data_IF_101763590528
#
_entry.id   IF_101763590528
#
_cell.length_a   1.000
_cell.length_b   1.000
_cell.length_c   1.000
_cell.angle_alpha   90.00
_cell.angle_beta   90.00
_cell.angle_gamma   90.00
#
_symmetry.space_group_name_H-M   'P 1'
#
loop_
_entity.id
_entity.type
_entity.pdbx_description
1 polymer ?
#
# COMPACT_ATOMS: atom_id res chain seq x y z
N UNK A 1 -5.28 -23.41 -20.01
CA UNK A 1 -5.32 -22.78 -18.49
C UNK A 1 -5.75 -21.76 -18.41
N UNK A 2 -5.49 -20.56 -18.87
CA UNK A 2 -6.77 -19.38 -18.71
C UNK A 2 -8.35 -19.68 -18.66
N UNK A 3 -8.31 -20.61 -20.37
CA UNK A 3 -9.72 -21.11 -20.75
C UNK A 3 -10.67 -21.16 -19.13
N UNK A 4 -9.92 -22.40 -18.27
CA UNK A 4 -10.31 -22.17 -17.40
C UNK A 4 -10.98 -21.77 -16.39
N UNK A 5 -10.11 -20.85 -15.80
CA UNK A 5 -10.66 -19.68 -15.55
C UNK A 5 -11.48 -18.93 -16.04
N UNK A 6 -11.70 -18.36 -17.54
CA UNK A 6 -12.71 -18.01 -18.32
C UNK A 6 -13.88 -18.58 -18.22
N UNK A 7 -14.09 -19.87 -18.14
CA UNK A 7 -15.40 -21.31 -17.93
C UNK A 7 -15.65 -20.83 -16.80
N UNK A 8 -14.92 -20.89 -15.64
CA UNK A 8 -15.38 -20.84 -14.24
C UNK A 8 -16.00 -19.45 -13.91
N UNK A 9 -15.89 -18.45 -14.20
CA UNK A 9 -16.44 -17.06 -13.85
C UNK A 9 -17.89 -17.18 -14.99
N UNK A 10 -19.16 -16.94 -13.79
CA UNK A 10 -20.84 -16.90 -14.66
C UNK A 10 -21.09 -15.56 -15.01
N UNK A 11 -21.65 -15.67 -16.56
CA UNK A 11 -21.54 -14.70 -17.60
C UNK A 11 -21.38 -14.58 -18.85
N UNK A 12 -22.09 -13.41 -19.77
CA UNK A 12 -21.52 -13.27 -21.03
C UNK A 12 -20.10 -12.54 -20.59
N UNK A 13 -19.59 -12.87 -21.96
CA UNK A 13 -18.00 -12.21 -21.64
C UNK A 13 -17.50 -10.30 -21.40
N UNK A 14 -18.31 -9.55 -21.49
CA UNK A 14 -18.00 -8.39 -20.83
C UNK A 14 -18.15 -8.25 -19.75
N UNK A 15 -19.08 -9.12 -18.71
CA UNK A 15 -19.48 -9.24 -17.05
C UNK A 15 -17.74 -9.76 -16.84
N UNK A 16 -17.49 -10.74 -17.22
CA UNK A 16 -15.91 -11.46 -17.31
C UNK A 16 -14.87 -10.42 -16.72
N UNK A 17 -14.83 -9.60 -18.11
CA UNK A 17 -13.79 -8.47 -18.32
C UNK A 17 -14.14 -7.04 -17.48
N UNK A 18 -15.22 -7.11 -16.68
CA UNK A 18 -15.99 -5.84 -15.84
C UNK A 18 -15.38 -6.29 -13.89
N UNK A 19 -15.41 -7.93 -14.45
CA UNK A 19 -15.50 -8.44 -13.14
C UNK A 19 -13.38 -8.56 -12.39
N UNK A 20 -12.83 -8.59 -13.92
CA UNK A 20 -11.51 -8.95 -13.61
C UNK A 20 -10.74 -7.05 -13.55
N UNK A 21 -11.72 -6.40 -14.05
CA UNK A 21 -11.39 -5.24 -13.96
C UNK A 21 -11.24 -5.04 -12.80
N UNK A 22 -12.30 -4.93 -11.97
CA UNK A 22 -12.74 -4.51 -10.93
C UNK A 22 -11.94 -5.40 -9.84
N UNK A 23 -11.57 -6.82 -10.00
CA UNK A 23 -11.00 -7.31 -9.24
C UNK A 23 -9.16 -6.48 -8.92
N UNK A 24 -8.75 -6.56 -10.22
CA UNK A 24 -7.39 -5.63 -10.54
C UNK A 24 -7.60 -4.20 -10.03
N UNK A 25 -8.63 -3.53 -9.75
CA UNK A 25 -8.50 -1.80 -9.25
C UNK A 25 -8.75 -2.33 -8.16
N UNK A 26 -9.43 -3.09 -7.46
CA UNK A 26 -9.55 -3.73 -6.05
C UNK A 26 -8.34 -3.68 -5.73
N UNK A 27 -7.50 -4.24 -6.09
CA UNK A 27 -5.82 -4.83 -5.29
C UNK A 27 -5.19 -3.66 -5.49
N UNK A 28 -5.51 -2.91 -6.55
CA UNK A 28 -4.42 -2.00 -6.88
C UNK A 28 -5.08 -0.58 -5.57
N UNK A 29 -6.08 -0.21 -5.54
CA UNK A 29 -6.92 0.54 -4.48
C UNK A 29 -5.95 -0.06 -3.36
N UNK A 30 -6.63 -1.92 -2.76
CA UNK A 30 -5.90 -1.80 -1.13
C UNK A 30 -4.48 -1.70 -1.74
N UNK A 31 -3.47 -1.82 -2.24
CA UNK A 31 -2.11 -1.59 -2.05
C UNK A 31 -1.78 -0.14 -2.10
N UNK A 32 -2.37 0.91 -2.78
CA UNK A 32 -2.21 2.15 -2.45
C UNK A 32 -2.76 2.91 -1.35
N UNK A 33 -3.76 2.43 -1.03
CA UNK A 33 -4.59 2.93 0.20
C UNK A 33 -4.12 2.40 1.45
N UNK A 34 -3.67 1.48 1.60
CA UNK A 34 -3.59 0.14 2.61
C UNK A 34 -2.06 -0.18 2.72
N UNK A 35 -1.80 -1.06 1.83
CA UNK A 35 -0.61 -1.53 2.07
C UNK A 35 0.79 -0.64 2.05
N UNK A 36 0.47 0.58 1.06
CA UNK A 36 1.70 1.91 1.04
C UNK A 36 1.83 2.38 2.88
N UNK A 37 0.84 3.09 2.81
CA UNK A 37 1.29 3.63 4.51
C UNK A 37 1.06 2.23 5.31
N UNK A 38 0.88 1.70 5.52
CA UNK A 38 1.52 0.45 6.51
C UNK A 38 2.85 -0.25 6.51
N UNK A 39 3.54 -0.30 5.09
CA UNK A 39 4.37 -0.24 4.79
C UNK A 39 5.67 0.81 5.40
N UNK A 40 5.09 2.07 5.13
CA UNK A 40 5.76 3.24 5.08
C UNK A 40 5.78 3.79 6.78
N UNK A 41 5.05 3.19 7.33
CA UNK A 41 4.68 3.42 8.85
C UNK A 41 5.89 2.35 9.78
N UNK A 42 5.64 1.21 9.33
CA UNK A 42 6.37 -0.04 10.12
C UNK A 42 8.15 0.09 9.90
N UNK A 43 8.26 -0.06 8.25
CA UNK A 43 9.99 0.07 7.70
C UNK A 43 10.36 1.57 7.67
N UNK A 44 9.82 2.50 7.47
CA UNK A 44 10.47 3.67 7.07
C UNK A 44 10.18 4.75 8.67
N UNK A 45 10.32 4.37 9.66
CA UNK A 45 10.26 5.25 10.76
C UNK A 45 10.34 6.84 10.11
N UNK A 46 9.25 7.70 10.38
CA UNK A 46 9.40 9.14 9.85
C UNK A 46 10.56 9.74 10.63
N UNK A 47 11.82 10.31 10.48
CA UNK A 47 12.67 11.01 11.41
C UNK A 47 11.62 12.23 12.21
N UNK A 48 11.37 12.29 12.95
CA UNK A 48 10.66 13.83 13.75
C UNK A 48 11.52 14.89 14.21
N UNK A 49 11.52 15.89 12.95
CA UNK A 49 12.46 17.04 12.24
C UNK A 49 12.82 18.09 14.01
N UNK A 50 11.87 17.66 15.41
CA UNK A 50 12.12 18.55 16.14
C UNK A 50 12.57 17.96 17.23
N UNK A 51 12.44 16.36 17.25
CA UNK A 51 13.53 15.66 18.27
C UNK A 51 15.07 16.16 17.63
N UNK A 52 15.06 15.43 16.27
CA UNK A 52 16.25 15.71 15.59
C UNK A 52 16.96 17.34 15.99
N UNK A 53 16.29 17.87 16.03
CA UNK A 53 16.58 19.68 16.43
C UNK A 53 17.00 19.56 17.43
N UNK A 54 16.43 19.28 19.10
CA UNK A 54 16.77 19.26 19.55
C UNK A 54 18.15 18.72 20.38
N UNK A 55 18.17 17.56 19.47
CA UNK A 55 19.27 17.06 19.49
C UNK A 55 20.55 17.69 19.47
N UNK A 56 20.35 18.60 18.26
CA UNK A 56 21.74 19.26 17.85
C UNK A 56 22.04 20.59 18.25
N UNK A 57 20.34 21.05 18.41
CA UNK A 57 20.99 22.30 19.91
C UNK A 57 21.40 22.00 21.21
N UNK A 58 21.33 20.80 21.82
CA UNK A 58 22.10 20.60 23.18
C UNK A 58 23.33 20.07 23.26
N UNK A 59 24.07 21.45 23.64
CA UNK A 59 25.36 21.61 23.70
C UNK A 59 25.91 20.36 24.67
N UNK A 60 26.97 19.54 24.48
CA UNK A 60 27.22 18.25 25.21
C UNK A 60 27.78 19.07 26.43
N UNK A 61 26.85 18.78 27.61
CA UNK A 61 27.58 18.55 28.64
C UNK A 61 26.36 19.87 29.51
N UNK A 62 25.23 19.04 30.42
CA UNK A 62 25.10 19.04 31.86
C UNK A 62 23.85 17.83 32.37
N UNK A 63 24.67 17.46 33.52
CA UNK A 63 24.19 15.96 34.04
C UNK A 63 24.90 14.66 33.48
#
# INVERSE_FOLDING_TARGET
>A
MYAAIWRALPGPWPVKLVLALVLLAGIAYLLIFHLYPWIMQEFFPTPDPVLDASAHLTPQGIA
#
